data_IF_662153219195
#
_entry.id   IF_662153219195
#
_cell.length_a   1.000
_cell.length_b   1.000
_cell.length_c   1.000
_cell.angle_alpha   90.00
_cell.angle_beta   90.00
_cell.angle_gamma   90.00
#
_symmetry.space_group_name_H-M   'P 1'
#
loop_
_entity.id
_entity.type
_entity.pdbx_description
1 polymer ?
#
# COMPACT_ATOMS: atom_id res chain seq x y z
N UNK A 1 6.59 -27.21 -38.56
CA UNK A 1 5.80 -27.11 -37.59
C UNK A 1 4.43 -27.98 -38.21
N UNK A 2 3.33 -27.41 -37.20
CA UNK A 2 2.30 -28.43 -37.69
C UNK A 2 0.89 -27.21 -38.39
N UNK A 3 0.67 -27.20 -39.34
CA UNK A 3 -0.65 -25.83 -39.71
C UNK A 3 -1.35 -25.94 -39.41
N UNK A 4 -1.77 -25.59 -38.19
CA UNK A 4 -3.77 -25.44 -37.97
C UNK A 4 -4.82 -24.64 -38.53
N UNK A 5 -5.87 -24.85 -38.26
CA UNK A 5 -6.93 -24.30 -39.03
C UNK A 5 -7.22 -23.46 -37.65
N UNK A 6 -7.62 -22.38 -37.89
CA UNK A 6 -8.26 -21.37 -36.87
C UNK A 6 -9.43 -22.24 -35.29
N UNK A 7 -9.70 -22.97 -35.95
CA UNK A 7 -10.77 -24.00 -35.17
C UNK A 7 -10.03 -24.54 -34.38
N UNK A 8 -9.14 -25.81 -34.79
CA UNK A 8 -8.23 -26.39 -34.31
C UNK A 8 -7.32 -26.33 -33.52
N UNK A 9 -6.54 -24.73 -33.92
CA UNK A 9 -5.68 -23.97 -32.66
C UNK A 9 -6.39 -23.36 -31.47
N UNK A 10 -7.44 -23.42 -31.44
CA UNK A 10 -8.21 -22.81 -30.35
C UNK A 10 -8.39 -24.30 -29.63
N UNK A 11 -8.77 -24.99 -30.37
CA UNK A 11 -9.01 -26.69 -29.25
C UNK A 11 -7.99 -26.79 -28.95
N UNK A 12 -6.80 -26.59 -29.74
CA UNK A 12 -5.65 -27.57 -29.46
C UNK A 12 -4.84 -26.77 -27.92
N UNK A 13 -5.07 -25.14 -28.12
CA UNK A 13 -4.73 -24.22 -26.90
C UNK A 13 -5.83 -24.73 -25.65
N UNK A 14 -6.72 -25.09 -26.03
CA UNK A 14 -7.65 -25.04 -24.92
C UNK A 14 -7.44 -25.95 -24.11
N UNK A 15 -6.88 -27.38 -24.61
CA UNK A 15 -6.63 -28.32 -23.67
C UNK A 15 -5.03 -28.42 -22.96
N UNK A 16 -4.33 -27.62 -23.63
CA UNK A 16 -2.84 -27.30 -23.07
C UNK A 16 -3.33 -26.08 -21.64
N UNK A 17 -4.18 -25.36 -21.77
CA UNK A 17 -4.76 -24.09 -20.94
C UNK A 17 -5.56 -24.99 -19.68
N UNK A 18 -6.21 -25.88 -19.69
CA UNK A 18 -6.60 -26.48 -18.98
C UNK A 18 -5.65 -27.24 -17.73
N UNK A 19 -3.82 -27.37 -18.45
CA UNK A 19 -3.11 -27.83 -17.54
C UNK A 19 -2.42 -26.91 -16.64
N UNK A 20 -2.92 -25.51 -17.19
CA UNK A 20 -1.96 -24.59 -16.37
C UNK A 20 -2.74 -23.57 -16.05
N UNK A 21 -4.25 -23.96 -15.84
CA UNK A 21 -5.45 -23.16 -14.93
C UNK A 21 -5.13 -23.03 -13.85
N UNK A 22 -4.37 -21.49 -13.27
CA UNK A 22 -4.88 -21.49 -11.86
C UNK A 22 -5.97 -21.28 -11.25
N UNK A 23 -6.09 -21.64 -10.01
CA UNK A 23 -7.50 -21.26 -9.17
C UNK A 23 -7.47 -19.97 -8.57
N UNK A 24 -8.42 -18.70 -9.21
CA UNK A 24 -8.69 -17.42 -8.63
C UNK A 24 -9.49 -17.27 -7.34
N UNK A 25 -8.83 -17.40 -6.20
CA UNK A 25 -9.73 -17.45 -4.90
C UNK A 25 -9.66 -15.66 -4.93
N UNK A 26 -11.52 -15.21 -4.86
CA UNK A 26 -11.73 -14.12 -4.16
C UNK A 26 -11.30 -13.94 -2.91
N UNK A 27 -10.63 -12.78 -2.41
CA UNK A 27 -10.21 -13.07 -0.82
C UNK A 27 -11.39 -12.33 -0.37
N UNK A 28 -11.70 -11.20 -0.70
CA UNK A 28 -12.60 -10.17 -0.26
C UNK A 28 -13.58 -11.06 -0.05
N UNK A 29 -14.00 -12.10 -0.30
CA UNK A 29 -15.35 -12.89 0.40
C UNK A 29 -14.15 -13.62 0.96
N UNK A 30 -13.16 -13.97 1.61
CA UNK A 30 -12.97 -14.76 2.31
C UNK A 30 -12.69 -14.40 3.74
N UNK A 31 -12.37 -12.73 3.64
CA UNK A 31 -11.70 -11.86 4.95
C UNK A 31 -12.70 -10.45 5.16
N UNK A 32 -13.99 -10.87 4.31
CA UNK A 32 -15.07 -10.09 4.59
C UNK A 32 -16.04 -10.00 5.85
N UNK A 33 -15.80 -8.80 6.73
CA UNK A 33 -16.19 -8.78 8.04
C UNK A 33 -16.65 -7.22 8.39
N UNK A 34 -17.84 -6.74 9.21
CA UNK A 34 -17.66 -5.22 9.59
C UNK A 34 -17.17 -5.02 10.12
N UNK A 35 -17.13 -3.70 10.49
CA UNK A 35 -16.26 -2.82 11.50
C UNK A 35 -16.95 -2.61 12.92
N UNK A 36 -16.97 -2.70 13.69
CA UNK A 36 -17.39 -2.46 14.97
C UNK A 36 -16.88 -1.67 16.02
N UNK A 37 -15.55 -1.83 16.06
CA UNK A 37 -14.58 -1.24 17.18
C UNK A 37 -13.44 -1.12 16.24
N UNK A 38 -12.91 0.17 17.01
CA UNK A 38 -11.50 0.41 17.29
C UNK A 38 -10.59 -0.50 18.19
N UNK A 39 -8.93 -0.75 18.15
CA UNK A 39 -8.06 -1.42 18.66
C UNK A 39 -7.44 -0.28 19.38
N UNK A 40 -7.49 1.10 19.39
CA UNK A 40 -6.35 1.65 19.87
C UNK A 40 -7.85 3.03 20.16
N UNK A 41 -7.96 3.42 21.92
CA UNK A 41 -8.73 4.63 21.75
C UNK A 41 -8.43 5.43 23.12
N UNK A 42 -9.06 7.02 22.97
CA UNK A 42 -8.96 7.90 24.09
C UNK A 42 -7.37 8.34 24.24
N UNK A 43 -6.61 8.31 25.22
CA UNK A 43 -5.23 8.76 25.66
C UNK A 43 -4.04 8.14 24.86
N UNK A 44 -3.63 6.52 24.68
CA UNK A 44 -3.32 6.22 23.82
C UNK A 44 -3.25 6.29 22.20
N UNK A 45 -4.62 6.42 21.80
CA UNK A 45 -5.07 6.79 20.39
C UNK A 45 -4.16 8.24 20.01
N UNK A 46 -4.24 9.23 20.85
CA UNK A 46 -3.88 10.40 20.93
C UNK A 46 -2.46 10.25 20.97
N UNK A 47 -1.74 9.67 21.61
CA UNK A 47 -0.59 9.54 22.03
C UNK A 47 0.49 8.91 20.67
N UNK A 48 -0.59 7.68 20.20
CA UNK A 48 -0.18 7.11 18.55
C UNK A 48 0.12 8.08 17.66
N UNK A 49 -1.36 8.74 17.71
CA UNK A 49 -1.22 9.98 16.25
C UNK A 49 -0.30 11.12 16.64
N UNK A 50 -0.26 11.78 17.57
CA UNK A 50 1.12 12.57 17.65
C UNK A 50 2.68 11.84 17.23
N UNK A 51 2.87 10.49 17.57
CA UNK A 51 4.02 9.44 17.39
C UNK A 51 4.03 9.41 15.96
N UNK A 52 2.46 8.95 15.10
CA UNK A 52 2.67 9.08 13.89
C UNK A 52 2.83 10.32 12.97
N UNK A 53 2.57 11.63 14.02
CA UNK A 53 2.66 12.58 12.84
C UNK A 53 1.61 13.10 12.49
N UNK A 54 0.30 12.54 13.02
CA UNK A 54 -1.06 13.00 12.86
C UNK A 54 -1.28 14.55 13.57
N UNK A 55 -1.81 15.37 13.18
CA UNK A 55 -2.73 16.45 13.19
C UNK A 55 -4.19 16.17 13.41
N UNK A 56 -3.92 17.59 14.43
CA UNK A 56 -5.80 17.68 14.33
C UNK A 56 -6.49 17.93 13.49
N UNK A 57 -5.67 19.11 12.78
CA UNK A 57 -6.29 19.75 11.31
C UNK A 57 -6.27 18.36 10.22
N UNK A 58 -5.43 17.54 10.07
CA UNK A 58 -4.98 16.43 9.66
C UNK A 58 -6.93 15.52 9.55
N UNK A 59 -6.99 15.27 10.94
CA UNK A 59 -8.25 14.33 11.64
C UNK A 59 -9.34 15.36 11.28
N UNK A 60 -9.59 16.46 10.94
CA UNK A 60 -10.39 17.38 10.61
C UNK A 60 -11.12 17.50 9.29
N UNK A 61 -9.78 18.32 8.53
CA UNK A 61 -9.79 18.92 7.26
C UNK A 61 -9.67 17.44 6.41
N UNK A 62 -8.84 16.55 6.26
CA UNK A 62 -8.98 15.42 5.73
C UNK A 62 -9.67 14.31 6.52
N UNK A 63 -9.14 13.22 7.14
CA UNK A 63 -9.64 12.06 7.26
C UNK A 63 -11.51 12.04 7.50
N UNK A 64 -11.74 13.43 8.21
CA UNK A 64 -13.74 13.71 8.25
C UNK A 64 -14.48 13.58 7.56
N UNK A 65 -13.95 14.77 6.15
CA UNK A 65 -14.66 14.71 4.76
C UNK A 65 -14.73 13.51 4.15
N UNK A 66 -13.39 12.93 4.05
CA UNK A 66 -13.29 11.20 3.45
C UNK A 66 -14.91 10.02 3.90
N UNK A 67 -14.64 10.19 5.36
CA UNK A 67 -15.51 9.76 5.79
C UNK A 67 -16.54 9.55 5.83
N UNK A 68 -17.33 11.27 6.18
CA UNK A 68 -18.30 11.74 5.77
C UNK A 68 -19.27 11.95 4.15
N UNK A 69 -18.16 12.39 3.53
CA UNK A 69 -18.68 12.62 2.09
C UNK A 69 -18.68 11.82 0.96
N UNK A 70 -17.55 10.68 1.75
CA UNK A 70 -17.22 9.34 0.68
C UNK A 70 -16.27 9.92 -0.04
N UNK A 71 -15.61 11.52 0.04
CA UNK A 71 -14.30 12.00 -1.01
C UNK A 71 -13.37 12.42 -0.20
N UNK A 72 -12.72 12.77 -1.22
CA UNK A 72 -11.01 13.27 -1.26
C UNK A 72 -11.47 14.55 -0.67
N UNK A 73 -10.81 15.13 0.30
CA UNK A 73 -11.28 16.82 0.78
C UNK A 73 -10.45 17.67 -0.64
N UNK A 74 -10.93 18.57 -0.52
CA UNK A 74 -10.39 19.29 -1.46
C UNK A 74 -8.92 19.94 -1.45
N UNK A 75 -8.02 19.34 -1.82
CA UNK A 75 -6.63 19.52 -2.36
C UNK A 75 -5.91 19.12 -3.50
N UNK A 76 -4.54 19.15 -3.46
CA UNK A 76 -3.99 19.01 -4.17
C UNK A 76 -3.34 17.70 -4.52
N UNK A 77 -2.83 16.87 -5.39
CA UNK A 77 -2.34 15.80 -4.99
C UNK A 77 -0.78 15.75 -4.86
N UNK A 78 -0.38 15.68 -3.82
CA UNK A 78 0.65 16.14 -2.75
C UNK A 78 0.43 17.61 -2.99
N UNK A 79 1.54 18.24 -1.72
CA UNK A 79 1.31 19.40 -1.08
C UNK A 79 2.28 20.00 -2.11
N UNK A 80 2.02 21.31 -2.85
CA UNK A 80 2.15 21.98 -3.34
C UNK A 80 2.85 23.33 -2.58
N UNK A 81 2.77 23.10 -1.79
CA UNK A 81 3.57 24.15 -0.48
C UNK A 81 5.23 23.98 -0.65
N UNK A 82 6.17 24.67 -0.81
CA UNK A 82 7.62 24.46 -0.87
C UNK A 82 8.14 23.67 0.92
N UNK A 83 8.39 22.89 0.50
CA UNK A 83 8.98 22.27 1.79
C UNK A 83 10.62 22.75 2.52
N UNK A 84 9.87 23.58 3.33
CA UNK A 84 11.34 24.11 4.05
C UNK A 84 12.15 23.09 4.65
N UNK A 85 13.41 22.83 3.86
CA UNK A 85 14.28 22.02 3.95
C UNK A 85 15.45 22.24 5.24
N UNK A 86 14.99 23.21 5.76
CA UNK A 86 15.64 23.59 7.26
C UNK A 86 15.21 23.88 8.29
N UNK A 87 14.09 23.43 8.10
CA UNK A 87 12.86 23.71 8.90
C UNK A 87 13.31 22.33 10.06
N UNK A 88 13.06 22.47 11.33
CA UNK A 88 12.92 21.35 12.81
C UNK A 88 11.66 21.04 12.63
N UNK A 89 10.86 21.49 12.14
CA UNK A 89 8.82 20.78 12.23
C UNK A 89 9.46 19.64 11.08
N UNK A 90 8.86 18.32 11.99
CA UNK A 90 8.14 17.24 11.62
C UNK A 90 7.79 17.09 10.05
N UNK A 91 8.26 16.55 9.13
CA UNK A 91 7.18 16.16 8.06
C UNK A 91 7.26 14.70 8.29
N UNK A 92 6.13 14.25 7.70
CA UNK A 92 6.57 12.35 7.04
C UNK A 92 7.15 12.66 5.76
N UNK A 93 7.66 11.42 5.50
CA UNK A 93 8.58 10.95 4.82
C UNK A 93 8.07 11.40 3.07
N UNK A 94 6.76 10.76 3.21
CA UNK A 94 5.59 10.75 2.19
C UNK A 94 5.24 12.69 1.27
N UNK A 95 5.66 13.27 2.36
CA UNK A 95 5.40 14.71 1.57
C UNK A 95 6.72 15.45 1.17
N UNK A 96 7.94 15.02 1.08
CA UNK A 96 9.02 14.63 0.51
C UNK A 96 8.96 14.24 -1.01
N UNK A 97 7.84 13.11 -1.47
CA UNK A 97 7.91 12.86 -2.80
C UNK A 97 6.32 13.67 -3.24
N UNK A 98 6.97 14.14 -4.56
CA UNK A 98 6.09 14.62 -5.91
C UNK A 98 5.54 13.84 -6.77
N UNK A 99 3.98 13.66 -6.83
CA UNK A 99 3.93 12.52 -8.24
C UNK A 99 4.26 13.18 -9.77
N UNK A 100 4.89 12.60 -10.47
CA UNK A 100 4.89 12.66 -12.07
C UNK A 100 3.83 12.21 -12.33
N UNK A 101 3.19 13.77 -13.47
CA UNK A 101 2.30 13.16 -14.46
C UNK A 101 3.31 12.85 -15.61
N UNK A 102 2.96 11.97 -16.61
CA UNK A 102 2.56 11.85 -17.82
C UNK A 102 2.04 12.30 -18.62
N UNK A 103 2.52 13.13 -20.27
CA UNK A 103 1.73 13.61 -21.17
C UNK A 103 1.49 12.66 -21.73
N UNK A 104 0.05 12.14 -21.71
CA UNK A 104 -0.53 10.59 -21.86
C UNK A 104 -0.36 10.99 -24.13
N UNK A 105 -0.64 10.17 -25.04
CA UNK A 105 -0.76 10.37 -26.23
C UNK A 105 -2.41 10.08 -26.58
N UNK A 106 -3.05 9.76 -25.54
CA UNK A 106 -4.15 9.48 -25.84
C UNK A 106 -4.90 10.43 -24.50
N UNK A 107 -6.04 10.89 -24.93
CA UNK A 107 -7.11 11.79 -23.59
C UNK A 107 -7.04 11.06 -22.34
N UNK A 108 -6.74 11.60 -20.98
CA UNK A 108 -7.19 10.98 -20.01
C UNK A 108 -8.34 10.69 -20.12
N UNK A 109 -8.60 9.68 -19.68
CA UNK A 109 -10.05 8.78 -19.09
C UNK A 109 -10.44 9.73 -17.85
N UNK A 110 -12.44 10.13 -18.49
CA UNK A 110 -12.75 11.05 -17.68
C UNK A 110 -13.72 10.20 -16.66
N UNK A 111 -13.66 11.06 -15.33
CA UNK A 111 -14.34 10.54 -14.02
C UNK A 111 -15.19 9.33 -13.62
N UNK A 112 -16.10 9.23 -15.11
CA UNK A 112 -16.80 8.21 -15.15
C UNK A 112 -16.69 7.41 -15.66
N UNK A 113 -15.56 7.07 -16.31
CA UNK A 113 -15.22 5.75 -16.81
C UNK A 113 -13.99 5.19 -16.39
N UNK A 114 -13.70 5.95 -15.27
CA UNK A 114 -12.22 5.18 -15.14
C UNK A 114 -12.51 3.96 -14.19
N UNK A 115 -13.63 3.94 -13.22
CA UNK A 115 -14.19 2.31 -12.85
C UNK A 115 -14.73 1.55 -13.72
N UNK A 116 -14.45 1.62 -14.73
CA UNK A 116 -14.92 0.87 -15.72
C UNK A 116 -13.74 0.07 -16.69
N UNK A 117 -13.01 1.12 -16.95
CA UNK A 117 -11.48 1.02 -17.59
C UNK A 117 -10.34 0.59 -16.92
N UNK A 118 -10.28 1.07 -15.42
CA UNK A 118 -9.38 0.98 -14.22
C UNK A 118 -9.31 0.40 -13.40
N UNK A 119 -8.30 -0.67 -13.20
CA UNK A 119 -8.60 -1.60 -11.64
C UNK A 119 -7.68 -1.48 -10.77
N UNK A 120 -7.93 -1.44 -9.51
CA UNK A 120 -7.56 -1.03 -8.28
C UNK A 120 -6.96 -2.61 -7.40
N UNK A 121 -7.10 -3.74 -8.47
CA UNK A 121 -7.42 -5.33 -7.82
C UNK A 121 -5.91 -5.77 -8.05
N UNK A 122 -5.75 -5.94 -6.48
CA UNK A 122 -4.27 -6.45 -6.22
C UNK A 122 -4.42 -7.90 -6.01
N UNK A 123 -3.25 -8.72 -6.66
CA UNK A 123 -2.91 -9.86 -6.60
C UNK A 123 -2.03 -10.25 -6.07
N UNK A 124 -1.64 -11.36 -5.07
CA UNK A 124 -1.09 -12.46 -4.53
C UNK A 124 -0.45 -13.66 -5.12
N UNK A 125 0.21 -14.13 -4.49
CA UNK A 125 1.04 -15.09 -5.40
C UNK A 125 1.85 -15.62 -6.74
N UNK A 126 2.84 -16.11 -6.05
CA UNK A 126 4.28 -16.32 -6.94
C UNK A 126 3.40 -17.13 -8.27
N UNK A 127 3.73 -16.62 -9.78
CA UNK A 127 3.16 -16.93 -10.88
C UNK A 127 4.04 -18.44 -11.31
N UNK A 128 5.46 -18.32 -10.32
CA UNK A 128 6.27 -19.19 -10.76
C UNK A 128 7.55 -18.79 -12.03
N UNK A 129 8.25 -19.40 -12.67
CA UNK A 129 8.60 -18.57 -14.00
C UNK A 129 7.67 -19.44 -15.10
N UNK A 130 7.38 -18.12 -15.92
CA UNK A 130 6.45 -17.45 -17.03
C UNK A 130 7.31 -18.41 -17.81
N UNK A 131 8.24 -18.38 -18.36
CA UNK A 131 9.34 -18.96 -19.53
C UNK A 131 9.33 -20.48 -19.59
N UNK A 132 9.14 -21.14 -18.40
CA UNK A 132 9.58 -22.49 -17.92
C UNK A 132 8.03 -22.84 -17.24
N UNK A 133 6.70 -23.45 -18.64
CA UNK A 133 5.72 -24.39 -18.21
C UNK A 133 5.46 -25.85 -17.53
N UNK A 134 6.94 -26.28 -16.86
CA UNK A 134 6.81 -27.30 -16.16
C UNK A 134 7.51 -26.77 -14.85
N UNK A 135 7.68 -25.74 -14.16
CA UNK A 135 7.91 -24.98 -13.42
C UNK A 135 7.51 -24.32 -12.90
N UNK A 136 5.83 -24.36 -14.17
CA UNK A 136 5.00 -22.98 -12.78
C UNK A 136 4.30 -23.17 -11.98
N UNK A 137 4.15 -22.41 -10.79
CA UNK A 137 3.70 -22.82 -9.83
C UNK A 137 2.34 -23.18 -9.47
N UNK A 138 1.82 -24.27 -9.17
CA UNK A 138 0.34 -24.39 -9.15
C UNK A 138 -0.21 -24.14 -8.30
N UNK A 139 0.51 -23.01 -7.67
CA UNK A 139 -0.47 -22.13 -6.35
C UNK A 139 -2.03 -21.63 -7.12
N UNK A 140 -2.28 -20.80 -5.97
CA UNK A 140 -3.80 -20.53 -6.39
C UNK A 140 -3.58 -18.57 -6.53
N UNK A 141 -4.07 -18.02 -7.19
CA UNK A 141 -3.54 -16.26 -7.15
C UNK A 141 -5.05 -16.22 -6.04
N UNK A 142 -5.06 -15.38 -5.53
CA UNK A 142 -5.52 -14.41 -4.57
C UNK A 142 -5.92 -13.56 -5.33
N UNK A 143 -7.41 -12.70 -4.89
CA UNK A 143 -7.30 -11.18 -5.34
C UNK A 143 -8.08 -10.87 -4.54
N UNK A 144 -7.46 -9.24 -4.56
CA UNK A 144 -8.71 -8.40 -3.55
C UNK A 144 -8.95 -7.42 -4.23
N UNK A 145 -10.36 -6.67 -4.56
CA UNK A 145 -10.60 -5.58 -4.98
C UNK A 145 -10.35 -4.29 -4.57
N UNK A 146 -10.07 -4.35 -3.78
CA UNK A 146 -8.88 -2.94 -3.26
C UNK A 146 -7.41 -2.81 -2.68
N UNK A 147 -6.61 -2.22 -2.92
CA UNK A 147 -5.27 -2.30 -1.50
C UNK A 147 -5.69 -2.32 -0.02
N UNK A 148 -6.56 -1.45 -0.24
CA UNK A 148 -6.90 -0.71 1.00
C UNK A 148 -7.94 -2.05 2.21
N UNK A 149 -7.00 -2.04 3.32
CA UNK A 149 -7.65 -3.37 4.24
C UNK A 149 -8.38 -2.41 5.17
N UNK A 150 -9.40 -2.47 6.11
CA UNK A 150 -10.03 -2.49 7.55
C UNK A 150 -9.39 -3.53 8.45
N UNK A 151 -9.06 -2.49 9.72
CA UNK A 151 -8.63 -3.25 10.45
C UNK A 151 -9.12 -4.83 11.01
N UNK A 152 -10.43 -5.26 11.09
CA UNK A 152 -10.65 -6.27 10.89
C UNK A 152 -10.34 -7.52 9.83
N UNK A 153 -10.44 -6.52 8.60
CA UNK A 153 -10.23 -7.54 7.68
C UNK A 153 -8.54 -7.87 7.60
N UNK A 154 -7.74 -6.85 7.52
CA UNK A 154 -6.32 -7.21 7.90
C UNK A 154 -6.02 -7.96 8.45
N UNK A 155 -6.75 -8.25 9.96
CA UNK A 155 -5.83 -9.29 11.49
C UNK A 155 -6.74 -10.66 10.18
N UNK A 156 -8.10 -10.77 9.70
CA UNK A 156 -8.65 -11.82 9.04
C UNK A 156 -7.39 -12.40 7.70
N UNK A 157 -7.15 -11.38 6.90
CA UNK A 157 -5.85 -11.62 6.40
C UNK A 157 -4.33 -11.87 6.89
N UNK A 158 -4.25 -11.41 8.12
CA UNK A 158 -2.92 -12.08 8.42
C UNK A 158 -3.40 -14.05 9.05
N UNK A 159 -4.39 -13.92 9.35
CA UNK A 159 -4.77 -15.28 9.63
C UNK A 159 -4.99 -16.38 8.52
N UNK A 160 -5.65 -15.62 7.88
CA UNK A 160 -5.34 -16.73 6.77
C UNK A 160 -4.55 -17.08 5.87
N UNK A 161 -3.78 -16.60 5.75
CA UNK A 161 -2.25 -16.98 5.67
C UNK A 161 -1.35 -17.58 6.33
N UNK A 162 -1.86 -16.89 7.64
CA UNK A 162 -0.99 -17.65 8.66
C UNK A 162 0.47 -17.71 8.42
N UNK A 163 0.61 -19.31 8.72
CA UNK A 163 2.48 -19.63 8.98
C UNK A 163 3.26 -18.67 7.39
N UNK A 164 2.50 -18.87 5.90
CA UNK A 164 3.15 -17.59 5.09
C UNK A 164 2.73 -16.62 5.19
N UNK A 165 2.90 -16.47 6.53
CA UNK A 165 3.06 -14.38 6.60
C UNK A 165 3.88 -14.23 7.60
N UNK A 166 4.87 -13.15 7.55
CA UNK A 166 5.68 -12.60 8.90
C UNK A 166 5.30 -11.39 9.12
N UNK A 167 5.26 -10.89 10.18
CA UNK A 167 5.30 -9.82 10.65
C UNK A 167 6.48 -9.19 10.86
N UNK A 168 7.03 -7.87 10.35
CA UNK A 168 8.38 -6.87 10.55
C UNK A 168 7.98 -6.18 11.53
N UNK A 169 8.69 -5.73 12.52
CA UNK A 169 8.25 -4.96 13.43
C UNK A 169 9.19 -3.52 12.97
N UNK A 170 8.46 -2.74 12.17
CA UNK A 170 9.24 -1.46 11.66
C UNK A 170 9.06 -0.25 12.83
N UNK A 171 9.72 -0.68 13.66
CA UNK A 171 10.23 0.61 15.18
C UNK A 171 11.80 0.09 15.15
N UNK A 172 12.00 1.31 16.10
CA UNK A 172 13.82 0.80 16.94
C UNK A 172 13.16 1.82 17.72
N UNK A 173 14.63 1.50 18.78
CA UNK A 173 14.29 1.63 20.16
C UNK A 173 15.24 3.15 19.72
N UNK A 174 15.07 4.56 20.88
CA UNK A 174 15.93 5.94 20.96
C UNK A 174 17.05 5.43 21.01
N UNK A 175 17.86 4.42 21.17
CA UNK A 175 18.88 4.23 21.37
C UNK A 175 19.86 3.44 20.25
N UNK A 176 18.71 3.06 19.30
CA UNK A 176 19.05 2.10 18.29
C UNK A 176 19.37 3.21 16.98
N UNK A 177 20.33 3.46 16.11
CA UNK A 177 20.15 4.28 14.90
C UNK A 177 19.49 3.88 13.61
N UNK A 178 18.67 4.58 12.82
CA UNK A 178 18.13 4.36 12.22
C UNK A 178 18.49 3.44 10.91
N UNK A 179 19.67 3.69 10.55
CA UNK A 179 20.52 2.65 9.39
C UNK A 179 20.68 1.09 10.23
N UNK A 180 20.54 1.12 11.49
CA UNK A 180 20.95 0.02 11.61
C UNK A 180 19.63 -0.85 11.95
N UNK A 181 18.62 -0.21 12.54
CA UNK A 181 16.82 -0.61 12.00
C UNK A 181 16.45 -0.94 10.67
N UNK A 182 16.96 -0.49 9.92
CA UNK A 182 16.79 -0.51 8.30
C UNK A 182 17.55 -2.00 8.09
N UNK A 183 18.88 -2.08 8.25
CA UNK A 183 19.33 -3.39 7.87
C UNK A 183 18.56 -4.60 8.49
N UNK A 184 18.56 -4.76 10.13
CA UNK A 184 17.28 -5.52 10.55
C UNK A 184 16.23 -5.76 9.96
N UNK A 185 15.66 -4.84 9.57
CA UNK A 185 14.14 -5.63 8.61
C UNK A 185 14.37 -6.17 7.13
N UNK A 186 15.86 -5.60 6.82
CA UNK A 186 16.23 -6.37 5.44
C UNK A 186 16.43 -7.61 5.68
N UNK A 187 17.40 -7.73 6.59
CA UNK A 187 18.10 -9.15 7.24
C UNK A 187 16.72 -10.19 7.44
N UNK A 188 15.69 -9.84 8.35
CA UNK A 188 14.78 -10.44 8.39
C UNK A 188 13.83 -10.72 7.70
N UNK A 189 13.38 -9.69 6.80
CA UNK A 189 12.65 -9.90 5.19
C UNK A 189 13.27 -11.44 4.25
N UNK A 190 14.44 -11.06 4.27
CA UNK A 190 15.58 -11.88 3.64
C UNK A 190 15.23 -13.18 3.90
N UNK A 191 15.38 -13.21 5.45
CA UNK A 191 15.27 -15.01 6.27
C UNK A 191 14.06 -15.59 6.21
N UNK A 192 12.91 -14.73 6.13
CA UNK A 192 11.50 -15.11 6.01
C UNK A 192 11.06 -15.53 4.56
N UNK A 193 11.67 -14.98 3.32
CA UNK A 193 11.35 -15.26 1.99
C UNK A 193 11.98 -16.51 1.82
N UNK A 194 12.92 -16.54 2.13
CA UNK A 194 14.18 -17.88 2.16
C UNK A 194 13.49 -18.91 2.99
N UNK A 195 12.61 -18.77 4.00
CA UNK A 195 11.69 -19.77 4.60
C UNK A 195 10.20 -20.27 4.19
N UNK A 196 10.14 -19.36 3.19
CA UNK A 196 8.95 -19.96 2.48
C UNK A 196 7.67 -18.68 2.51
N UNK A 197 7.93 -17.85 3.64
CA UNK A 197 6.98 -16.92 3.56
C UNK A 197 6.44 -15.65 2.14
N UNK A 198 5.65 -15.61 2.08
CA UNK A 198 4.78 -15.37 0.70
C UNK A 198 4.29 -13.89 1.26
N UNK A 199 3.87 -13.61 2.25
CA UNK A 199 3.33 -12.48 2.80
C UNK A 199 4.05 -11.92 3.94
N UNK A 200 4.73 -10.55 3.55
CA UNK A 200 5.56 -9.71 4.46
C UNK A 200 4.39 -8.83 4.98
N UNK A 201 4.12 -8.39 6.10
CA UNK A 201 3.53 -7.35 7.05
C UNK A 201 5.04 -6.50 7.67
N UNK A 202 4.79 -5.15 7.45
CA UNK A 202 5.55 -4.01 7.70
C UNK A 202 4.44 -3.91 8.73
N UNK A 203 4.76 -3.50 9.85
CA UNK A 203 3.59 -2.89 10.91
C UNK A 203 4.82 -2.24 11.68
N UNK A 204 4.02 -0.98 12.39
CA UNK A 204 4.66 0.25 13.37
C UNK A 204 3.75 0.01 14.67
N UNK A 205 3.05 -0.63 14.77
CA UNK A 205 2.00 -1.07 15.75
C UNK A 205 2.68 -1.10 17.30
N UNK A 206 3.66 -1.27 17.35
CA UNK A 206 4.63 -1.36 18.43
C UNK A 206 5.28 -0.57 18.82
N UNK A 207 5.38 0.86 18.29
CA UNK A 207 5.26 2.11 18.71
C UNK A 207 5.10 2.78 20.30
N UNK A 208 5.95 3.29 20.21
CA UNK A 208 5.58 3.54 22.18
C UNK A 208 6.67 4.62 22.02
N UNK A 209 6.76 5.20 23.57
CA UNK A 209 7.65 6.32 24.10
C UNK A 209 9.03 5.94 23.89
N UNK A 210 9.29 4.58 24.18
CA UNK A 210 10.85 4.47 24.02
C UNK A 210 10.81 3.34 22.60
N UNK A 211 9.65 3.11 21.78
CA UNK A 211 10.12 2.75 20.65
C UNK A 211 9.32 3.58 19.51
N UNK A 212 10.23 4.21 18.40
CA UNK A 212 9.65 4.79 17.43
C UNK A 212 9.58 4.27 16.21
N UNK A 213 8.56 4.75 15.30
CA UNK A 213 8.25 4.33 14.47
C UNK A 213 9.36 4.51 13.44
N UNK A 214 9.76 3.88 12.22
CA UNK A 214 10.69 3.40 10.90
C UNK A 214 9.53 4.30 10.08
N UNK A 215 10.26 5.23 9.43
CA UNK A 215 9.37 5.78 8.69
C UNK A 215 8.69 4.80 7.66
N UNK A 216 7.05 4.59 7.68
CA UNK A 216 6.96 3.27 6.81
C UNK A 216 7.46 3.55 5.21
N UNK A 217 7.35 4.14 4.97
CA UNK A 217 7.76 4.80 3.25
C UNK A 217 8.96 4.00 2.90
N UNK A 218 10.48 4.60 4.17
CA UNK A 218 11.40 4.25 3.93
C UNK A 218 11.45 2.95 3.83
N UNK A 219 10.65 1.77 4.77
CA UNK A 219 10.88 0.96 5.45
C UNK A 219 10.30 -0.37 4.23
N UNK A 220 9.40 0.09 3.19
CA UNK A 220 8.55 -0.01 2.04
C UNK A 220 10.01 -0.30 0.95
N UNK A 221 10.54 1.08 0.99
CA UNK A 221 11.67 1.44 -0.07
C UNK A 221 12.86 0.46 0.47
N UNK A 222 13.26 0.52 1.23
CA UNK A 222 14.42 -0.77 1.68
C UNK A 222 14.37 -2.07 1.72
N UNK A 223 13.09 -2.69 2.16
CA UNK A 223 12.64 -4.23 2.16
C UNK A 223 12.67 -4.59 0.16
N UNK A 224 12.24 -3.16 -0.44
CA UNK A 224 11.64 -3.44 -1.75
C UNK A 224 12.86 -3.82 -2.88
N UNK A 225 13.63 -2.78 -2.46
CA UNK A 225 15.02 -2.38 -3.35
C UNK A 225 16.19 -3.46 -2.85
N UNK A 226 16.44 -4.14 -1.75
CA UNK A 226 16.69 -5.02 -0.89
C UNK A 226 16.41 -6.43 -1.66
N UNK A 227 15.05 -7.01 -1.57
CA UNK A 227 14.78 -7.71 -2.26
C UNK A 227 14.98 -8.15 -3.30
N UNK A 228 14.89 -6.77 -4.55
CA UNK A 228 14.86 -6.85 -5.84
C UNK A 228 16.65 -7.53 -5.94
N UNK A 229 17.43 -6.92 -5.35
CA UNK A 229 18.87 -6.85 -5.44
C UNK A 229 19.40 -8.19 -4.96
N UNK A 230 18.57 -9.08 -4.39
CA UNK A 230 18.56 -10.41 -3.63
C UNK A 230 18.15 -11.54 -4.66
N UNK A 231 16.88 -10.82 -5.58
CA UNK A 231 16.32 -11.59 -6.34
C UNK A 231 15.14 -12.36 -5.77
N UNK A 232 14.63 -11.92 -4.49
CA UNK A 232 13.64 -12.52 -3.73
C UNK A 232 12.37 -11.90 -3.91
N UNK A 233 12.20 -10.55 -4.48
CA UNK A 233 11.16 -10.24 -4.74
C UNK A 233 10.02 -10.12 -4.94
N UNK A 234 10.18 -11.38 -6.27
CA UNK A 234 8.82 -12.06 -7.35
C UNK A 234 8.30 -13.10 -6.34
N UNK A 235 8.92 -12.91 -5.28
CA UNK A 235 8.32 -14.40 -4.51
C UNK A 235 7.33 -13.99 -3.48
N UNK A 236 7.20 -12.50 -3.04
CA UNK A 236 6.58 -12.26 -1.96
C UNK A 236 5.69 -10.56 -2.40
N UNK A 237 4.83 -10.67 -1.55
CA UNK A 237 4.15 -9.32 -1.14
C UNK A 237 4.12 -8.55 -0.20
N UNK A 238 4.50 -7.46 -0.20
CA UNK A 238 4.66 -6.31 0.92
C UNK A 238 3.18 -5.90 1.77
N UNK A 239 2.98 -6.13 2.49
CA UNK A 239 1.46 -5.27 3.12
C UNK A 239 1.94 -4.95 3.97
N UNK A 240 1.12 -3.38 4.36
CA UNK A 240 1.65 -2.37 5.55
C UNK A 240 0.84 -2.09 6.24
N UNK A 241 1.07 -2.11 7.64
CA UNK A 241 -0.08 -1.87 8.55
C UNK A 241 0.92 -0.15 9.32
N UNK A 242 0.16 0.52 8.80
CA UNK A 242 0.51 1.84 9.20
C UNK A 242 0.00 3.28 10.02
N UNK A 243 0.31 3.78 11.23
CA UNK A 243 0.10 5.24 11.63
C UNK A 243 0.16 6.10 10.49
N UNK A 244 1.10 6.05 10.15
CA UNK A 244 1.76 7.18 9.32
C UNK A 244 0.14 7.40 7.43
N UNK A 245 -0.67 6.60 7.65
CA UNK A 245 -1.11 6.13 6.28
C UNK A 245 -2.46 6.83 6.48
N UNK A 246 -2.92 7.88 6.19
CA UNK A 246 -4.09 8.83 5.88
C UNK A 246 -4.97 9.26 4.76
N UNK A 247 -3.93 10.00 3.89
CA UNK A 247 -4.56 10.76 2.69
C UNK A 247 -4.45 9.93 1.27
N UNK A 248 -4.97 10.18 0.37
CA UNK A 248 -4.38 9.68 -1.05
C UNK A 248 -3.17 9.67 -1.47
N UNK A 249 -2.69 10.61 -1.25
CA UNK A 249 -0.94 10.76 -1.75
C UNK A 249 0.26 9.54 -0.82
N UNK A 250 -0.40 9.51 1.10
CA UNK A 250 0.43 8.51 1.62
C UNK A 250 0.51 7.34 0.89
N UNK A 251 -1.35 6.54 0.63
CA UNK A 251 -1.71 5.28 -0.26
C UNK A 251 -0.59 5.36 -1.71
N UNK A 252 -0.32 6.12 -2.06
CA UNK A 252 0.06 6.62 -4.00
C UNK A 252 1.85 6.13 -3.63
N UNK A 253 2.18 7.33 -2.82
CA UNK A 253 3.49 6.73 -2.31
C UNK A 253 4.08 5.55 -2.03
N UNK A 254 3.18 4.80 -1.20
CA UNK A 254 3.44 3.50 -0.58
C UNK A 254 3.16 2.61 -1.71
N UNK A 255 2.18 2.50 -1.97
CA UNK A 255 2.03 1.37 -3.49
C UNK A 255 2.97 1.74 -4.29
N UNK A 256 3.16 2.79 -4.74
CA UNK A 256 4.44 3.31 -6.26
C UNK A 256 5.40 2.90 -5.51
N UNK A 257 5.99 2.71 -4.47
CA UNK A 257 7.47 2.18 -3.79
C UNK A 257 7.87 0.54 -3.81
N UNK A 258 6.05 0.15 -3.63
CA UNK A 258 5.93 -1.25 -3.87
C UNK A 258 5.19 -2.06 -2.66
N UNK A 259 4.73 -1.18 -1.94
CA UNK A 259 3.02 -1.88 -0.83
C UNK A 259 2.14 -2.21 -1.89
N UNK A 260 1.59 -3.81 -1.46
CA UNK A 260 0.96 -4.67 -2.23
C UNK A 260 -0.53 -4.18 -1.53
N UNK A 261 -0.74 -4.26 -0.30
CA UNK A 261 -1.45 -3.60 0.63
C UNK A 261 -1.74 -2.25 1.42
N UNK A 262 -2.34 -1.94 1.94
CA UNK A 262 -2.03 -1.09 3.27
C UNK A 262 -2.98 -1.25 4.13
N UNK A 263 -2.79 -0.80 5.55
CA UNK A 263 -4.20 -1.11 6.73
C UNK A 263 -3.65 0.40 7.42
N UNK A 264 -4.32 1.19 7.64
CA UNK A 264 -3.91 2.57 7.53
C UNK A 264 -4.90 2.58 9.49
N UNK A 265 -4.03 1.71 10.06
CA UNK A 265 -5.23 1.24 11.43
C UNK A 265 -5.36 2.38 12.32
N UNK A 266 -4.71 3.46 12.02
CA UNK A 266 -4.67 4.95 13.33
C UNK A 266 -5.86 6.07 12.86
N UNK A 267 -6.02 5.58 11.23
CA UNK A 267 -7.05 6.47 10.50
C UNK A 267 -8.52 6.10 10.90
N UNK A 268 -8.41 4.87 11.07
CA UNK A 268 -9.84 3.42 11.20
C UNK A 268 -10.01 3.66 13.00
N UNK A 269 -9.04 3.73 13.48
CA UNK A 269 -9.61 3.95 14.99
C UNK A 269 -9.49 5.13 15.38
N UNK A 270 -9.03 6.62 14.38
CA UNK A 270 -9.72 7.82 14.76
C UNK A 270 -10.70 7.86 14.22
N UNK A 271 -11.32 7.83 13.37
CA UNK A 271 -13.02 7.38 12.75
C UNK A 271 -13.84 6.83 13.82
N UNK A 272 -13.56 6.10 14.98
CA UNK A 272 -14.05 5.00 15.57
C UNK A 272 -13.91 6.45 16.65
N UNK A 273 -12.67 7.28 17.15
CA UNK A 273 -13.24 8.47 18.02
C UNK A 273 -14.32 9.21 18.18
N UNK A 274 -14.24 9.50 16.68
CA UNK A 274 -15.32 10.47 15.68
C UNK A 274 -16.59 9.99 15.45
N UNK A 275 -16.77 8.94 15.40
CA UNK A 275 -18.08 7.73 15.31
C UNK A 275 -18.55 7.86 16.81
N UNK A 276 -17.68 7.78 18.29
CA UNK A 276 -18.47 7.67 19.23
C UNK A 276 -19.20 8.80 19.75
N UNK A 277 -18.37 10.46 18.93
CA UNK A 277 -18.63 11.60 19.54
C UNK A 277 -19.77 12.00 18.76
N UNK A 278 -20.39 10.84 17.96
CA UNK A 278 -21.35 11.58 17.34
C UNK A 278 -21.26 12.27 15.75
N UNK A 279 -20.04 12.49 15.64
CA UNK A 279 -19.66 13.32 14.12
C UNK A 279 -20.01 12.75 12.66
N UNK A 280 -20.31 11.80 12.82
CA UNK A 280 -21.16 11.47 11.68
C UNK A 280 -22.45 11.00 11.43
N UNK A 281 -23.28 11.56 12.05
CA UNK A 281 -24.64 11.56 12.29
C UNK A 281 -25.46 10.32 12.22
N UNK A 282 -26.14 10.18 11.15
CA UNK A 282 -26.82 8.77 11.21
C UNK A 282 -25.92 7.23 10.91
N UNK A 283 -24.60 8.17 10.61
CA UNK A 283 -23.78 7.20 9.40
C UNK A 283 -23.21 5.68 10.74
N UNK A 284 -23.29 4.66 10.48
CA UNK A 284 -22.70 3.29 11.18
C UNK A 284 -20.89 3.31 11.18
N UNK A 285 -20.32 2.96 11.96
CA UNK A 285 -18.87 2.75 11.93
C UNK A 285 -19.00 2.03 10.63
N UNK A 286 -19.25 1.03 10.15
CA UNK A 286 -18.89 0.67 9.33
C UNK A 286 -19.11 1.09 7.75
N UNK A 287 -19.96 2.13 7.67
CA UNK A 287 -20.60 2.68 6.73
C UNK A 287 -19.07 4.36 6.87
N UNK A 288 -18.54 4.93 7.59
CA UNK A 288 -17.80 5.77 7.44
C UNK A 288 -16.37 5.02 7.06
N UNK A 289 -16.12 3.57 7.77
CA UNK A 289 -15.17 3.22 7.40
C UNK A 289 -15.11 2.73 5.38
N UNK A 290 -16.15 2.56 5.24
CA UNK A 290 -16.68 1.75 3.71
C UNK A 290 -16.34 3.22 2.99
N UNK A 291 -16.37 4.37 3.22
CA UNK A 291 -16.92 5.93 2.83
C UNK A 291 -15.86 5.95 2.53
N UNK A 292 -14.74 5.81 3.69
CA UNK A 292 -13.11 6.04 3.67
C UNK A 292 -12.65 5.54 2.64
N UNK A 293 -12.66 4.13 2.89
CA UNK A 293 -11.86 3.67 1.69
C UNK A 293 -11.67 3.71 0.06
N UNK A 294 -13.99 4.46 -0.33
CA UNK A 294 -14.04 4.34 -1.52
C UNK A 294 -13.13 5.91 -1.79
N UNK A 295 -13.23 6.77 -1.10
CA UNK A 295 -12.50 8.08 -1.21
C UNK A 295 -11.27 7.88 -2.13
N UNK A 296 -10.56 6.83 -1.02
CA UNK A 296 -9.11 6.71 -1.00
C UNK A 296 -8.66 5.95 -2.44
N UNK A 297 -9.70 5.24 -2.72
CA UNK A 297 -9.76 4.26 -3.87
C UNK A 297 -10.01 5.40 -5.30
N UNK A 298 -11.30 6.19 -4.99
CA UNK A 298 -11.26 7.29 -6.42
C UNK A 298 -9.76 8.14 -6.57
N UNK A 299 -9.56 8.18 -5.32
CA UNK A 299 -8.18 9.41 -5.55
C UNK A 299 -7.09 9.02 -6.41
N UNK A 300 -6.67 7.25 -5.59
CA UNK A 300 -5.76 6.24 -6.51
C UNK A 300 -6.19 6.32 -8.19
N UNK A 301 -7.47 5.95 -8.50
CA UNK A 301 -8.07 5.60 -9.93
C UNK A 301 -7.65 7.13 -10.57
N UNK A 302 -8.19 8.42 -9.86
CA UNK A 302 -7.79 9.80 -10.69
C UNK A 302 -6.13 9.68 -10.46
N UNK A 303 -5.21 9.51 -10.06
CA UNK A 303 -3.98 9.46 -10.27
C UNK A 303 -3.68 8.68 -11.46
N UNK A 304 -3.66 7.54 -11.26
CA UNK A 304 -4.06 6.68 -12.35
C UNK A 304 -3.71 7.03 -13.75
N UNK A 305 -5.71 7.62 -13.41
CA UNK A 305 -6.51 8.01 -14.84
C UNK A 305 -5.39 9.07 -15.46
N UNK A 306 -4.62 10.23 -14.70
CA UNK A 306 -3.42 11.15 -14.93
C UNK A 306 -2.55 10.50 -15.68
N UNK A 307 -2.21 9.64 -15.25
CA UNK A 307 -0.44 8.63 -15.66
C UNK A 307 -0.88 7.46 -17.21
N UNK A 308 -2.41 7.80 -17.22
CA UNK A 308 -2.46 6.66 -18.47
C UNK A 308 -2.57 4.84 -18.05
N UNK A 309 -2.40 4.67 -16.43
CA UNK A 309 -2.47 3.38 -15.74
C UNK A 309 -3.73 2.94 -15.85
N UNK A 310 -3.81 1.98 -16.66
CA UNK A 310 -5.21 0.85 -15.90
C UNK A 310 -5.11 0.15 -15.16
N UNK A 311 -4.01 -0.46 -14.59
CA UNK A 311 -4.11 -1.26 -13.16
C UNK A 311 -3.07 -1.44 -12.67
N UNK A 312 -3.31 -1.17 -11.34
CA UNK A 312 -2.53 -0.76 -9.74
C UNK A 312 -1.46 -1.90 -10.02
N UNK A 313 -0.87 -3.14 -10.62
CA UNK A 313 0.21 -3.96 -10.32
C UNK A 313 1.32 -3.21 -11.35
N UNK A 314 0.98 -1.82 -12.45
CA UNK A 314 2.00 -1.09 -13.63
C UNK A 314 1.78 0.13 -12.80
N UNK A 315 1.32 0.72 -11.62
CA UNK A 315 1.97 1.86 -10.87
C UNK A 315 2.80 1.37 -9.73
N UNK A 316 2.65 0.35 -9.23
CA UNK A 316 3.75 -0.62 -8.39
C UNK A 316 4.97 -0.60 -9.02
N UNK A 317 5.73 -0.09 -8.38
CA UNK A 317 7.83 0.44 -8.82
C UNK A 317 7.73 1.28 -9.64
N UNK A 318 6.83 1.82 -10.21
CA UNK A 318 6.75 2.53 -11.72
C UNK A 318 7.82 3.85 -11.71
N UNK A 319 8.42 4.09 -10.66
CA UNK A 319 9.73 5.22 -10.68
C UNK A 319 8.49 6.35 -10.32
N UNK A 320 7.26 6.49 -10.20
CA UNK A 320 6.40 7.53 -10.52
C UNK A 320 6.74 8.94 -9.86
N UNK A 321 7.17 9.14 -9.12
CA UNK A 321 7.71 9.62 -7.68
C UNK A 321 9.20 11.18 -8.22
N UNK A 322 9.40 11.93 -8.29
CA UNK A 322 10.72 12.72 -7.36
C UNK A 322 10.44 13.16 -5.66
N UNK A 323 11.71 13.33 -5.82
CA UNK A 323 11.90 13.52 -4.03
C UNK A 323 12.48 15.49 -4.11
N UNK A 324 11.92 16.32 -3.79
CA UNK A 324 12.38 17.87 -3.22
C UNK A 324 12.84 17.81 -1.51
N UNK A 325 14.23 17.80 -1.19
CA UNK A 325 14.61 17.66 0.07
C UNK A 325 15.14 16.63 0.75
N UNK A 326 15.41 15.47 0.38
CA UNK A 326 16.07 14.38 0.25
C UNK A 326 17.41 14.14 0.18
N UNK A 327 18.28 13.65 0.56
CA UNK A 327 19.71 13.80 0.27
C UNK A 327 19.64 12.61 -0.64
N UNK A 328 20.16 12.87 -1.93
CA UNK A 328 20.69 11.78 -2.99
C UNK A 328 20.88 10.21 -2.42
N UNK A 329 21.91 10.13 -1.46
CA UNK A 329 22.38 9.03 -1.35
C UNK A 329 21.32 8.08 -0.06
N UNK A 330 20.09 8.80 0.51
CA UNK A 330 19.04 8.18 0.94
C UNK A 330 18.12 7.77 -0.38
N UNK A 331 17.73 8.42 -1.41
CA UNK A 331 17.01 8.49 -2.09
C UNK A 331 17.59 6.82 -3.32
N UNK A 332 19.13 7.77 -3.43
CA UNK A 332 19.91 6.07 -4.47
C UNK A 332 20.01 4.55 -3.52
N UNK A 333 19.97 4.77 -2.54
CA UNK A 333 19.96 3.35 -1.59
C UNK A 333 18.67 2.80 -1.49
N UNK A 334 17.21 3.46 -1.26
CA UNK A 334 16.26 3.11 -1.20
C UNK A 334 15.40 3.30 -1.93
N UNK A 335 15.38 4.06 -2.88
CA UNK A 335 14.43 4.19 -3.90
C UNK A 335 14.76 4.76 -5.44
N UNK A 336 15.67 3.72 -5.61
CA UNK A 336 16.25 3.66 -6.58
C UNK A 336 15.10 4.11 -8.34
N UNK A 337 16.11 4.55 -9.04
CA UNK A 337 15.47 5.08 -10.14
C UNK A 337 14.17 6.78 -9.92
N UNK A 338 14.23 7.14 -8.46
CA UNK A 338 13.57 8.30 -8.29
C UNK A 338 14.42 9.61 -8.68
N UNK A 339 14.29 10.31 -9.06
CA UNK A 339 15.08 12.01 -8.78
C UNK A 339 14.74 12.54 -7.55
N UNK A 340 16.35 13.16 -7.30
CA UNK A 340 16.19 13.73 -5.92
C UNK A 340 16.90 15.11 -6.38
N UNK A 341 15.61 16.49 -6.06
CA UNK A 341 16.02 17.29 -6.46
C UNK A 341 16.01 18.13 -5.12
N UNK A 342 17.09 18.71 -5.06
CA UNK A 342 17.69 20.04 -3.93
C UNK A 342 17.81 18.80 -2.83
N UNK A 343 18.71 18.41 -2.87
CA UNK A 343 19.41 17.59 -2.00
C UNK A 343 20.55 18.05 -0.72
#
# INVERSE_FOLDING_TARGET
GKLFKDKEIKDYIAKDYKKYNKQIIDLDKKISVKEEKAEFFGDDLKKRQYLSGLSIEDLELILHPMAEEGKEASGSMGDDTPIAVLSSHFRPVSHYFRQNFSQVTNPPIDSLRENKVMSLKTRFGNLGNILDFDTLTKENIYVLNSPILSNSQFNKFINFFGKNSKILDCTFSKEENLSVALERIQKESEIAVRQGVTQLILSDKNLSNENLPIPMLLSVGAINTYLITKKLRGYVSINVQSGEAMDTHSFATLLGVGATTVNPYLAFDSLYQRHTKKLFGQFSFDDCVKRYINSVNAGLLKIMSKMGISVLSSYRGGCNFETVGLSRTVVDDYFPGITSKIS
#
